data_IF_215742630770
#
_entry.id   IF_215742630770
#
_cell.length_a   1.000
_cell.length_b   1.000
_cell.length_c   1.000
_cell.angle_alpha   90.00
_cell.angle_beta   90.00
_cell.angle_gamma   90.00
#
_symmetry.space_group_name_H-M   'P 1'
#
loop_
_entity.id
_entity.type
_entity.pdbx_description
1 polymer ?
#
# COMPACT_ATOMS: atom_id res chain seq x y z
N UNK A 1 -5.72 -10.01 -13.61
CA UNK A 1 -4.70 -10.02 -11.71
C UNK A 1 -5.76 -9.51 -10.42
N UNK A 2 -6.43 -8.53 -10.85
CA UNK A 2 -7.47 -8.15 -9.56
C UNK A 2 -8.66 -9.13 -9.35
N UNK A 3 -8.97 -9.33 -10.96
CA UNK A 3 -10.39 -10.15 -10.92
C UNK A 3 -10.61 -11.16 -9.41
N UNK A 4 -9.09 -11.74 -9.72
CA UNK A 4 -8.78 -13.31 -8.98
C UNK A 4 -8.46 -13.01 -7.60
N UNK A 5 -8.29 -11.63 -7.60
CA UNK A 5 -7.74 -11.30 -5.95
C UNK A 5 -9.02 -10.82 -5.09
N UNK A 6 -10.21 -10.43 -5.94
CA UNK A 6 -11.58 -9.69 -5.36
C UNK A 6 -12.17 -11.30 -5.50
N UNK A 7 -12.20 -12.19 -6.30
CA UNK A 7 -12.78 -13.75 -5.68
C UNK A 7 -12.48 -14.24 -4.84
N UNK A 8 -10.93 -14.24 -4.84
CA UNK A 8 -10.08 -15.12 -3.48
C UNK A 8 -10.32 -14.14 -2.24
N UNK A 9 -10.97 -12.81 -2.40
CA UNK A 9 -10.61 -12.06 -1.08
C UNK A 9 -9.04 -11.94 -0.57
N UNK A 10 -7.84 -12.58 -1.14
CA UNK A 10 -6.49 -12.18 -1.83
C UNK A 10 -5.98 -10.98 -2.08
N UNK A 11 -4.98 -10.50 -1.80
CA UNK A 11 -5.20 -9.54 -0.75
C UNK A 11 -6.63 -9.04 -0.94
N UNK A 12 -6.80 -8.66 0.82
CA UNK A 12 -7.81 -7.86 1.18
C UNK A 12 -8.23 -6.52 0.52
N UNK A 13 -9.52 -6.34 0.24
CA UNK A 13 -9.61 -4.73 -0.16
C UNK A 13 -10.72 -3.89 0.52
N UNK A 14 -9.95 -2.51 0.47
CA UNK A 14 -11.03 -1.78 1.20
C UNK A 14 -11.35 -0.68 -0.01
N UNK A 15 -12.85 0.08 -0.05
CA UNK A 15 -12.85 0.52 -1.56
C UNK A 15 -14.04 2.00 -0.96
N UNK A 16 -12.79 3.19 -0.91
CA UNK A 16 -13.51 4.30 -0.70
C UNK A 16 -14.60 4.42 -1.35
N UNK A 17 -15.65 5.11 -0.90
CA UNK A 17 -16.86 5.38 -1.49
C UNK A 17 -17.81 6.90 -1.02
N UNK A 18 -18.36 7.71 -2.23
CA UNK A 18 -19.22 8.21 -1.58
C UNK A 18 -20.29 8.01 -2.58
N UNK A 19 -21.70 7.45 -2.15
CA UNK A 19 -22.71 6.82 -2.60
C UNK A 19 -22.29 5.84 -3.45
N UNK A 20 -22.36 5.97 -4.73
CA UNK A 20 -22.42 5.06 -5.65
C UNK A 20 -20.72 5.53 -6.35
N UNK A 21 -20.45 6.00 -6.23
CA UNK A 21 -18.99 6.26 -7.01
C UNK A 21 -17.82 5.89 -5.99
N UNK A 22 -17.00 5.61 -6.26
CA UNK A 22 -15.41 4.89 -6.00
C UNK A 22 -14.67 5.66 -6.44
N UNK A 23 -14.07 6.79 -5.29
CA UNK A 23 -12.94 7.78 -5.06
C UNK A 23 -11.75 6.90 -4.74
N UNK A 24 -11.92 5.48 -4.71
CA UNK A 24 -10.25 5.37 -4.20
C UNK A 24 -10.06 3.64 -3.57
N UNK A 25 -9.07 3.07 -3.46
CA UNK A 25 -9.40 1.55 -3.21
C UNK A 25 -7.55 1.61 -2.40
N UNK A 26 -7.53 0.51 -1.36
CA UNK A 26 -6.15 0.07 -0.84
C UNK A 26 -6.39 -1.66 -1.01
N UNK A 27 -5.37 -2.52 -1.53
CA UNK A 27 -5.15 -3.98 -1.44
C UNK A 27 -3.72 -4.08 -0.61
N UNK A 28 -4.30 -4.23 0.67
CA UNK A 28 -3.27 -5.16 1.44
C UNK A 28 -3.60 -6.47 2.19
N UNK A 29 -2.51 -6.86 2.93
CA UNK A 29 -2.62 -8.35 3.26
C UNK A 29 -0.84 -8.66 4.12
N UNK A 30 -0.33 -10.14 4.01
CA UNK A 30 0.61 -10.88 3.85
C UNK A 30 1.74 -9.90 2.97
N UNK A 31 3.34 -9.79 3.38
CA UNK A 31 4.17 -9.17 2.32
C UNK A 31 4.65 -10.40 1.73
N UNK A 32 4.20 -9.59 0.26
CA UNK A 32 5.05 -10.68 -0.86
C UNK A 32 6.23 -10.97 -1.11
N UNK A 33 6.96 -10.65 -0.26
CA UNK A 33 8.55 -10.58 -0.24
C UNK A 33 9.39 -11.86 -0.03
N UNK A 34 10.41 -12.27 -0.32
CA UNK A 34 10.60 -13.74 -0.31
C UNK A 34 10.95 -14.26 1.55
N UNK A 35 12.08 -13.12 1.71
CA UNK A 35 12.12 -13.13 2.95
C UNK A 35 11.29 -12.99 4.07
N UNK A 36 9.95 -12.36 3.75
CA UNK A 36 9.31 -11.79 4.60
C UNK A 36 8.99 -12.60 6.20
N UNK A 37 8.83 -12.08 6.91
CA UNK A 37 8.26 -12.86 8.39
C UNK A 37 6.76 -12.73 8.26
N UNK A 38 6.26 -13.63 8.87
CA UNK A 38 5.16 -13.78 9.29
C UNK A 38 3.94 -12.40 9.99
N UNK A 39 5.33 -11.72 10.74
CA UNK A 39 3.95 -10.56 11.19
C UNK A 39 3.94 -9.33 10.23
N UNK A 40 4.85 -9.30 9.05
CA UNK A 40 4.85 -8.32 8.51
C UNK A 40 4.17 -8.13 7.45
N UNK A 41 3.45 -7.27 7.08
CA UNK A 41 2.31 -7.07 5.73
C UNK A 41 2.95 -6.28 5.32
N UNK A 42 2.27 -6.34 3.71
CA UNK A 42 2.66 -5.35 2.93
C UNK A 42 1.13 -4.37 2.44
N UNK A 43 1.24 -3.22 1.72
CA UNK A 43 0.36 -2.53 0.60
C UNK A 43 0.78 -2.83 -0.71
N UNK A 44 -0.24 -3.63 -0.72
CA UNK A 44 0.16 -4.31 -2.13
C UNK A 44 -0.35 -3.05 -3.26
N UNK A 45 -1.51 -2.15 -2.99
CA UNK A 45 -1.77 -1.38 -3.56
C UNK A 45 -2.45 -0.36 -3.46
N UNK A 46 -2.07 1.14 -3.58
CA UNK A 46 -3.30 2.27 -3.11
C UNK A 46 -3.57 2.91 -4.21
N UNK A 47 -4.94 3.21 -4.80
CA UNK A 47 -5.33 4.52 -5.70
C UNK A 47 -6.59 5.24 -5.85
N UNK A 48 -5.64 6.45 -5.38
CA UNK A 48 -7.34 7.21 -5.31
C UNK A 48 -7.03 8.19 -6.80
N UNK A 49 -8.45 8.32 -6.86
CA UNK A 49 -9.03 9.49 -8.32
C UNK A 49 -8.29 10.40 -8.18
N UNK A 50 -7.57 10.92 -9.54
CA UNK A 50 -7.03 12.38 -9.13
C UNK A 50 -7.58 13.53 -8.85
N UNK A 51 -9.11 13.57 -9.31
CA UNK A 51 -9.92 14.76 -8.85
C UNK A 51 -10.28 14.53 -7.57
N UNK A 52 -10.17 13.54 -6.58
CA UNK A 52 -9.77 13.00 -5.23
C UNK A 52 -8.45 13.22 -4.06
N UNK A 53 -7.92 13.53 -4.98
CA UNK A 53 -6.31 14.04 -4.26
C UNK A 53 -6.36 15.17 -3.21
N UNK A 54 -5.22 14.59 -2.52
CA UNK A 54 -5.64 15.17 -0.57
C UNK A 54 -6.71 15.71 0.09
N UNK A 55 -7.90 15.09 -0.46
CA UNK A 55 -9.50 15.13 0.14
C UNK A 55 -9.00 13.98 1.92
N UNK A 56 -7.79 13.33 2.15
CA UNK A 56 -7.87 12.84 2.86
C UNK A 56 -8.58 11.00 2.95
N UNK A 57 -8.93 10.81 1.90
CA UNK A 57 -9.52 9.43 1.79
C UNK A 57 -8.33 8.50 1.58
N UNK A 58 -7.15 8.75 1.14
CA UNK A 58 -5.65 8.11 0.97
C UNK A 58 -5.85 7.80 2.72
N UNK A 59 -5.85 8.58 3.04
CA UNK A 59 -5.40 8.63 5.31
C UNK A 59 -6.38 7.64 5.35
N UNK A 60 -7.79 7.61 5.33
CA UNK A 60 -9.05 7.01 5.79
C UNK A 60 -9.07 5.41 5.36
N UNK A 61 -8.57 5.04 4.28
CA UNK A 61 -8.02 4.06 3.52
C UNK A 61 -7.25 3.02 3.96
N UNK A 62 -5.75 4.17 4.60
CA UNK A 62 -4.93 3.53 5.54
C UNK A 62 -4.92 3.13 6.54
N UNK A 63 -5.77 4.39 7.33
CA UNK A 63 -6.28 3.51 8.47
C UNK A 63 -6.78 2.37 8.94
N UNK A 64 -8.28 2.45 8.34
CA UNK A 64 -8.89 1.19 7.90
C UNK A 64 -8.07 0.00 8.03
N UNK A 65 -7.47 0.11 6.51
CA UNK A 65 -6.15 -1.16 6.72
C UNK A 65 -5.42 -1.41 7.75
N UNK A 66 -4.79 -0.48 8.22
CA UNK A 66 -3.81 -0.78 9.46
C UNK A 66 -4.38 -1.12 10.93
N UNK A 67 -5.90 -0.81 11.22
CA UNK A 67 -6.08 -1.32 12.24
C UNK A 67 -6.44 -2.93 11.69
N UNK A 68 -7.25 -3.07 10.74
CA UNK A 68 -7.02 -4.84 10.55
C UNK A 68 -5.78 -5.57 10.25
N UNK A 69 -4.88 -5.09 9.97
CA UNK A 69 -3.70 -5.36 9.83
C UNK A 69 -2.92 -5.85 11.13
N UNK A 70 -3.26 -4.82 12.19
CA UNK A 70 -3.12 -5.44 13.54
C UNK A 70 -3.67 -5.69 14.56
N UNK A 71 -5.24 -6.12 13.89
CA UNK A 71 -6.11 -7.07 14.33
C UNK A 71 -5.70 -8.71 14.02
N UNK A 72 -5.11 -8.59 12.95
CA UNK A 72 -4.81 -9.89 12.27
C UNK A 72 -3.20 -10.45 12.76
N UNK A 73 -2.56 -9.26 13.76
CA UNK A 73 -1.56 -9.96 13.93
C UNK A 73 -0.47 -9.50 13.42
N UNK A 74 -0.34 -8.51 12.75
CA UNK A 74 0.85 -7.90 11.96
C UNK A 74 1.49 -6.90 13.10
N UNK A 75 2.63 -6.29 12.80
CA UNK A 75 3.13 -5.16 13.34
C UNK A 75 4.33 -4.36 12.81
N UNK A 76 4.55 -4.77 11.50
CA UNK A 76 4.72 -3.83 10.40
C UNK A 76 4.25 -4.03 9.48
N UNK A 77 4.46 -2.74 8.41
CA UNK A 77 3.81 -2.98 7.09
C UNK A 77 4.42 -2.43 6.20
N UNK A 78 4.64 -2.87 4.74
CA UNK A 78 6.11 -2.19 3.93
C UNK A 78 4.93 -1.93 2.87
N UNK A 79 5.59 -0.91 1.72
CA UNK A 79 5.69 -0.91 0.48
C UNK A 79 6.46 -0.84 -0.49
N UNK A 80 6.65 -1.14 -1.87
CA UNK A 80 7.16 -0.88 -2.39
C UNK A 80 7.15 0.60 -3.72
N UNK A 81 7.44 1.58 -3.84
CA UNK A 81 7.04 2.43 -4.60
C UNK A 81 8.13 3.39 -5.57
N UNK A 82 7.35 3.72 -7.05
CA UNK A 82 8.54 4.22 -7.78
C UNK A 82 9.34 4.98 -6.65
N UNK A 83 10.60 5.19 -7.42
CA UNK A 83 11.74 6.58 -6.95
C UNK A 83 10.99 7.60 -7.74
N UNK A 84 11.04 7.97 -8.70
CA UNK A 84 10.64 8.64 -9.02
C UNK A 84 9.30 9.56 -8.74
N UNK A 85 8.29 8.05 -7.80
CA UNK A 85 6.70 9.17 -7.55
C UNK A 85 7.01 9.61 -6.16
N UNK A 86 7.55 11.03 -6.54
CA UNK A 86 7.72 11.85 -5.22
C UNK A 86 6.07 11.85 -4.72
N UNK A 87 5.17 12.15 -5.33
CA UNK A 87 3.66 12.53 -5.12
C UNK A 87 3.47 11.42 -3.39
N UNK A 88 3.57 10.11 -4.07
CA UNK A 88 3.30 8.84 -3.28
C UNK A 88 4.44 9.33 -2.24
N UNK A 89 5.30 9.09 -2.74
CA UNK A 89 6.40 9.11 -1.62
C UNK A 89 6.24 10.43 -0.28
N UNK A 90 5.35 11.13 -0.43
CA UNK A 90 5.16 12.67 0.08
C UNK A 90 4.18 12.31 0.84
N UNK A 91 2.82 11.04 0.25
CA UNK A 91 1.86 10.56 0.69
C UNK A 91 2.44 9.85 2.03
N UNK A 92 3.02 8.34 1.81
CA UNK A 92 3.58 7.63 2.67
C UNK A 92 4.25 7.91 3.56
N UNK A 93 5.26 9.61 3.75
CA UNK A 93 5.76 9.90 4.66
C UNK A 93 4.65 10.70 5.58
N UNK A 94 3.56 10.89 4.88
CA UNK A 94 2.34 12.16 5.86
C UNK A 94 1.86 10.90 6.54
N UNK A 95 2.01 9.47 6.56
CA UNK A 95 0.67 8.66 6.96
C UNK A 95 1.72 7.27 7.74
N UNK A 96 3.01 7.63 8.00
CA UNK A 96 4.16 7.13 8.79
C UNK A 96 5.18 6.21 8.19
N UNK A 97 5.28 5.93 7.17
CA UNK A 97 5.97 5.22 6.49
C UNK A 97 7.51 6.24 6.71
N UNK A 98 8.89 5.62 6.52
CA UNK A 98 10.34 5.76 6.82
C UNK A 98 10.99 5.17 5.30
N UNK A 99 11.32 5.74 4.86
CA UNK A 99 12.54 4.67 3.96
C UNK A 99 13.20 3.39 4.46
N UNK A 100 12.74 2.61 3.75
CA UNK A 100 13.74 1.06 4.30
C UNK A 100 15.08 1.41 3.86
N UNK A 101 16.03 0.83 4.48
CA UNK A 101 17.66 0.41 4.32
C UNK A 101 18.28 -0.32 3.57
N UNK A 102 17.14 -0.84 2.94
CA UNK A 102 17.13 -2.53 1.66
C UNK A 102 17.55 -1.15 0.51
N UNK A 103 18.28 -2.18 0.08
CA UNK A 103 18.81 -1.50 -1.80
C UNK A 103 17.38 -1.47 -2.96
N UNK A 104 17.55 -0.57 -3.56
CA UNK A 104 15.83 -0.39 -4.52
C UNK A 104 16.26 -1.62 -5.44
N UNK A 105 15.00 -1.75 -5.66
CA UNK A 105 14.49 -2.64 -6.93
C UNK A 105 14.58 -2.02 -8.36
N UNK A 106 14.86 -3.05 -9.16
CA UNK A 106 14.49 -2.75 -10.77
C UNK A 106 13.16 -3.29 -11.08
N UNK A 107 12.35 -2.91 -12.01
CA UNK A 107 11.48 -3.37 -12.42
C UNK A 107 11.30 -3.45 -14.08
N UNK A 108 10.43 -3.68 -14.47
CA UNK A 108 9.74 -3.42 -16.09
C UNK A 108 8.80 -3.12 -15.86
N UNK A 109 8.16 -1.88 -15.95
CA UNK A 109 6.86 -1.30 -16.38
C UNK A 109 6.56 -0.81 -17.99
N UNK A 110 5.49 -1.12 -18.25
CA UNK A 110 5.53 -0.44 -20.06
C UNK A 110 6.87 -0.32 -21.03
N UNK A 111 7.69 -1.21 -20.30
CA UNK A 111 9.05 -1.61 -21.31
C UNK A 111 9.88 -0.39 -20.85
N UNK A 112 10.11 -0.19 -19.93
CA UNK A 112 10.84 0.96 -18.84
C UNK A 112 11.37 -0.11 -17.70
N UNK A 113 12.78 0.40 -17.80
CA UNK A 113 13.19 0.14 -16.56
C UNK A 113 13.65 1.18 -15.53
N UNK A 114 12.41 1.17 -14.48
CA UNK A 114 12.16 1.51 -13.46
C UNK A 114 12.84 1.67 -12.25
N UNK A 115 13.18 2.20 -11.32
CA UNK A 115 13.67 2.06 -9.75
C UNK A 115 12.66 1.68 -8.65
N UNK A 116 12.41 1.22 -7.96
CA UNK A 116 11.53 1.06 -6.87
C UNK A 116 12.20 1.49 -5.28
N UNK A 117 11.60 2.21 -4.49
CA UNK A 117 12.29 1.96 -2.72
C UNK A 117 11.72 1.43 -2.38
N UNK A 118 12.01 0.75 -0.86
CA UNK A 118 10.77 -0.34 -0.35
C UNK A 118 10.62 1.22 1.53
N UNK A 119 9.38 1.17 1.58
CA UNK A 119 8.92 1.87 3.02
C UNK A 119 8.23 1.21 3.84
N UNK A 120 8.27 1.53 4.60
CA UNK A 120 8.04 1.01 6.15
C UNK A 120 7.51 1.74 7.36
N UNK A 121 6.90 0.93 7.79
CA UNK A 121 6.13 1.60 8.97
C UNK A 121 5.84 0.57 10.01
N UNK A 122 5.57 0.71 11.40
CA UNK A 122 4.80 -0.06 12.38
C UNK A 122 3.80 -0.22 12.83
N UNK A 123 2.68 -0.85 12.51
CA UNK A 123 1.29 -1.14 13.29
C UNK A 123 0.87 -1.14 14.48
N UNK A 124 2.31 -1.53 15.29
CA UNK A 124 1.91 -1.53 16.40
C UNK A 124 0.84 -0.41 17.64
N UNK A 125 0.69 -0.57 18.49
CA UNK A 125 -0.58 0.10 18.96
C UNK A 125 -0.40 1.49 19.94
#
# INVERSE_FOLDING_TARGET
>A
MWRAAVESGQPELLVGKDGCDVLGWVAFGACRDQDAKPFQAEIWAIYIAPTDWSSGIGRQLWQQARDMLSQQGYSTCSLWVLAENERAIRFYRSIGFVADDIAARQIELGGRLLQQGRYVCRIDV
#
